data_IF_753264385971
#
_entry.id   IF_753264385971
#
_cell.length_a   1.000
_cell.length_b   1.000
_cell.length_c   1.000
_cell.angle_alpha   90.00
_cell.angle_beta   90.00
_cell.angle_gamma   90.00
#
_symmetry.space_group_name_H-M   'P 1'
#
loop_
_entity.id
_entity.type
_entity.pdbx_description
1 polymer ?
#
# COMPACT_ATOMS: atom_id res chain seq x y z
N UNK A 1 -11.93 -28.03 -12.47
CA UNK A 1 -11.91 -26.71 -12.34
C UNK A 1 -10.38 -26.25 -12.53
N UNK A 2 -9.60 -26.07 -11.08
CA UNK A 2 -7.81 -25.93 -11.44
C UNK A 2 -6.79 -26.41 -12.77
N UNK A 3 -7.40 -27.66 -12.99
CA UNK A 3 -6.58 -27.99 -13.97
C UNK A 3 -6.84 -27.52 -14.92
N UNK A 4 -7.99 -26.56 -15.69
CA UNK A 4 -8.40 -26.20 -16.69
C UNK A 4 -7.51 -25.06 -16.62
N UNK A 5 -7.28 -24.09 -15.65
CA UNK A 5 -7.01 -22.93 -15.07
C UNK A 5 -5.47 -22.96 -15.56
N UNK A 6 -4.88 -23.96 -15.28
CA UNK A 6 -3.62 -24.50 -15.35
C UNK A 6 -2.85 -24.53 -17.05
N UNK A 7 -4.11 -25.34 -17.82
CA UNK A 7 -4.16 -25.30 -18.96
C UNK A 7 -4.10 -24.32 -20.15
N UNK A 8 -5.09 -23.01 -19.39
CA UNK A 8 -5.17 -21.84 -20.04
C UNK A 8 -3.98 -21.13 -20.44
N UNK A 9 -2.86 -21.26 -19.00
CA UNK A 9 -1.81 -20.79 -19.34
C UNK A 9 -1.25 -21.16 -20.47
N UNK A 10 -0.94 -22.30 -21.66
CA UNK A 10 -0.51 -22.19 -22.13
C UNK A 10 1.16 -22.61 -22.10
N UNK A 11 1.22 -23.00 -20.81
CA UNK A 11 2.91 -23.38 -20.41
C UNK A 11 3.18 -24.87 -20.74
N UNK A 12 4.57 -25.16 -20.85
CA UNK A 12 4.90 -26.17 -20.88
C UNK A 12 4.62 -27.57 -19.85
N UNK A 13 4.49 -28.56 -19.60
CA UNK A 13 4.48 -29.77 -18.64
C UNK A 13 3.22 -29.40 -17.65
N UNK A 14 2.00 -29.76 -18.20
CA UNK A 14 0.81 -29.69 -17.51
C UNK A 14 0.57 -30.25 -16.22
N UNK A 15 1.21 -31.94 -16.06
CA UNK A 15 1.06 -32.57 -15.51
C UNK A 15 2.35 -32.83 -14.78
N UNK A 16 3.16 -32.01 -14.62
CA UNK A 16 3.97 -31.95 -13.64
C UNK A 16 3.74 -30.46 -12.55
N UNK A 17 3.19 -29.43 -13.93
CA UNK A 17 2.49 -28.66 -13.08
C UNK A 17 1.78 -28.67 -11.87
N UNK A 18 0.74 -29.58 -12.19
CA UNK A 18 -0.17 -29.85 -11.58
C UNK A 18 -0.19 -30.80 -10.11
N UNK A 19 0.64 -31.43 -10.62
CA UNK A 19 1.40 -32.40 -9.36
C UNK A 19 2.27 -31.40 -8.44
N UNK A 20 2.63 -30.57 -8.80
CA UNK A 20 3.39 -29.57 -7.52
C UNK A 20 2.26 -28.65 -7.40
N UNK A 21 1.58 -27.88 -7.81
CA UNK A 21 0.46 -27.65 -7.18
C UNK A 21 -0.67 -28.13 -5.99
N UNK A 22 -0.78 -29.50 -6.79
CA UNK A 22 -1.64 -30.10 -5.41
C UNK A 22 -0.67 -30.51 -4.57
N UNK A 23 0.86 -30.54 -4.69
CA UNK A 23 1.64 -30.69 -3.15
C UNK A 23 1.41 -29.37 -2.31
N UNK A 24 1.43 -28.31 -3.47
CA UNK A 24 1.73 -26.88 -2.25
C UNK A 24 -0.06 -26.43 -1.95
N UNK A 25 -1.24 -27.14 -2.66
CA UNK A 25 -2.59 -26.96 -2.17
C UNK A 25 -2.60 -27.82 -1.24
N UNK A 26 -2.40 -28.72 -0.43
CA UNK A 26 -2.50 -29.92 0.36
C UNK A 26 -1.60 -29.41 1.65
N UNK A 27 -0.60 -28.63 1.22
CA UNK A 27 0.53 -28.47 2.58
C UNK A 27 0.22 -27.18 3.16
N UNK A 28 -0.07 -25.75 2.13
CA UNK A 28 -0.12 -24.41 2.49
C UNK A 28 -1.69 -23.75 1.62
N UNK A 29 -2.29 -24.57 1.47
CA UNK A 29 -3.65 -24.11 1.17
C UNK A 29 -3.63 -23.11 -0.43
N UNK A 30 -2.82 -23.36 -0.79
CA UNK A 30 -2.38 -22.23 -2.25
C UNK A 30 -3.78 -22.37 -3.26
N UNK A 31 -3.81 -21.07 -3.95
CA UNK A 31 -5.04 -21.05 -4.91
C UNK A 31 -4.16 -21.66 -6.11
N UNK A 32 -4.95 -21.86 -7.06
CA UNK A 32 -4.61 -22.03 -8.52
C UNK A 32 -3.79 -20.82 -8.64
N UNK A 33 -4.49 -19.50 -8.79
CA UNK A 33 -4.27 -18.47 -9.14
C UNK A 33 -3.15 -17.82 -8.12
N UNK A 34 -2.52 -18.01 -7.14
CA UNK A 34 -1.52 -17.77 -6.49
C UNK A 34 -0.40 -18.58 -7.51
N UNK A 35 -0.22 -20.00 -7.00
CA UNK A 35 0.30 -21.05 -8.33
C UNK A 35 0.56 -20.21 -9.39
N UNK A 36 -0.20 -19.71 -10.29
CA UNK A 36 0.34 -19.61 -11.30
C UNK A 36 1.06 -18.30 -11.32
N UNK A 37 0.64 -17.18 -10.66
CA UNK A 37 1.46 -15.56 -10.39
C UNK A 37 2.69 -15.97 -10.06
N UNK A 38 3.03 -16.59 -8.91
CA UNK A 38 4.45 -17.09 -8.65
C UNK A 38 5.10 -18.51 -8.94
N UNK A 39 4.87 -18.84 -10.07
CA UNK A 39 5.02 -20.65 -10.69
C UNK A 39 6.71 -20.44 -10.32
N UNK A 40 7.16 -19.24 -11.15
CA UNK A 40 8.47 -18.72 -11.23
C UNK A 40 9.31 -19.03 -10.32
N UNK A 41 9.03 -18.29 -9.03
CA UNK A 41 10.06 -17.73 -7.99
C UNK A 41 9.28 -19.00 -6.75
N UNK A 42 8.43 -20.04 -6.95
CA UNK A 42 8.46 -21.10 -6.41
C UNK A 42 9.60 -22.36 -6.63
N UNK A 43 9.73 -21.83 -8.03
CA UNK A 43 11.01 -23.11 -8.36
C UNK A 43 11.98 -22.74 -7.15
N UNK A 44 12.45 -22.28 -6.46
CA UNK A 44 13.26 -21.80 -5.52
C UNK A 44 12.32 -22.82 -4.18
N UNK A 45 13.38 -23.76 -3.71
CA UNK A 45 12.90 -24.30 -2.71
C UNK A 45 12.97 -23.72 -1.32
N UNK A 46 14.05 -22.56 -1.08
CA UNK A 46 13.89 -21.59 -0.07
C UNK A 46 12.83 -20.93 0.14
N UNK A 47 12.55 -19.86 -1.23
CA UNK A 47 11.17 -19.31 -1.49
C UNK A 47 10.08 -20.06 -1.48
N UNK A 48 9.55 -21.21 -1.84
CA UNK A 48 8.97 -22.16 -1.42
C UNK A 48 8.10 -22.49 -0.38
N UNK A 49 8.91 -22.71 0.64
CA UNK A 49 9.28 -23.43 1.78
C UNK A 49 8.36 -22.00 2.91
N UNK A 50 9.22 -20.74 2.54
CA UNK A 50 8.78 -19.65 2.84
C UNK A 50 7.51 -18.83 3.10
N UNK A 51 6.85 -19.26 1.52
CA UNK A 51 6.12 -18.33 0.68
C UNK A 51 4.80 -18.33 1.38
N UNK A 52 4.43 -17.44 2.33
CA UNK A 52 3.26 -16.98 2.64
C UNK A 52 1.44 -17.31 1.88
N UNK A 53 1.22 -18.41 1.86
CA UNK A 53 0.14 -18.01 0.89
C UNK A 53 -1.23 -16.84 1.55
N UNK A 54 -2.49 -16.52 0.49
CA UNK A 54 -3.07 -15.52 1.18
C UNK A 54 -4.35 -16.22 2.07
N UNK A 55 -4.69 -17.55 1.86
CA UNK A 55 -5.39 -18.07 2.78
C UNK A 55 -4.59 -18.77 4.29
N UNK A 56 -3.27 -18.89 3.88
CA UNK A 56 -2.53 -19.21 5.27
C UNK A 56 -2.48 -17.71 6.24
N UNK A 57 -2.53 -16.92 5.57
CA UNK A 57 -2.36 -14.92 5.92
C UNK A 57 -3.92 -15.08 6.57
N UNK A 58 -4.92 -14.89 6.29
CA UNK A 58 -6.45 -14.84 6.45
C UNK A 58 -6.46 -15.47 7.69
N UNK A 59 -6.02 -16.95 7.60
CA UNK A 59 -5.99 -17.02 9.12
C UNK A 59 -5.23 -16.97 10.19
N UNK A 60 -3.73 -16.69 10.05
CA UNK A 60 -3.16 -15.78 11.16
C UNK A 60 -3.85 -14.26 11.35
N UNK A 61 -4.93 -13.52 10.61
CA UNK A 61 -4.89 -12.33 10.41
C UNK A 61 -6.20 -12.46 11.61
N UNK A 62 -7.08 -13.41 11.93
CA UNK A 62 -8.09 -13.66 12.84
C UNK A 62 -7.51 -13.44 14.25
N UNK A 63 -6.30 -13.74 14.67
CA UNK A 63 -5.78 -13.32 15.96
C UNK A 63 -4.72 -11.95 15.44
N UNK A 64 -4.01 -11.84 14.47
CA UNK A 64 -3.19 -10.64 14.22
C UNK A 64 -3.86 -9.02 13.94
N UNK A 65 -4.82 -9.37 13.21
CA UNK A 65 -6.03 -8.14 13.24
C UNK A 65 -7.38 -8.66 13.09
N UNK A 66 -7.61 -8.57 14.16
CA UNK A 66 -9.15 -9.21 14.59
C UNK A 66 -10.46 -8.47 13.83
N UNK A 67 -11.13 -8.88 13.21
CA UNK A 67 -12.27 -7.97 12.21
C UNK A 67 -12.67 -6.91 12.99
N UNK A 68 -13.41 -7.57 14.50
CA UNK A 68 -13.66 -6.16 15.03
C UNK A 68 -12.82 -4.70 14.75
N UNK A 69 -11.72 -4.80 14.61
CA UNK A 69 -10.47 -3.53 14.67
C UNK A 69 -10.77 -3.07 12.81
N UNK A 70 -10.88 -3.39 12.25
CA UNK A 70 -10.56 -3.55 10.82
C UNK A 70 -10.71 -2.32 9.90
N UNK A 71 -11.99 -1.60 10.85
CA UNK A 71 -12.57 0.00 10.65
C UNK A 71 -11.28 0.72 10.52
N UNK A 72 -10.08 0.81 11.48
CA UNK A 72 -8.95 1.26 12.21
C UNK A 72 -8.08 1.50 10.65
N UNK A 73 -8.11 0.63 9.90
CA UNK A 73 -7.70 0.98 8.37
C UNK A 73 -8.12 0.75 7.06
N UNK A 74 -9.61 0.19 7.07
CA UNK A 74 -10.44 0.02 6.05
C UNK A 74 -11.20 1.14 5.43
N UNK A 75 -11.34 2.27 7.00
CA UNK A 75 -11.89 3.52 6.41
C UNK A 75 -10.69 4.57 6.84
N UNK A 76 -10.54 5.12 5.63
CA UNK A 76 -9.17 6.18 5.99
C UNK A 76 -9.28 7.58 6.45
N UNK A 77 -11.08 7.46 6.84
CA UNK A 77 -10.79 9.22 7.63
C UNK A 77 -10.99 8.41 8.95
N UNK A 78 -11.55 7.71 9.49
CA UNK A 78 -10.73 6.64 11.06
C UNK A 78 -9.63 6.51 11.14
N UNK A 79 -8.75 5.91 10.00
CA UNK A 79 -7.45 5.94 10.18
C UNK A 79 -6.37 7.21 10.07
N UNK A 80 -7.32 8.14 9.88
CA UNK A 80 -6.86 9.54 9.97
C UNK A 80 -6.54 10.36 11.17
N UNK A 81 -7.90 10.00 11.63
CA UNK A 81 -8.25 10.45 13.20
C UNK A 81 -7.30 9.62 13.95
N UNK A 82 -7.24 8.45 14.17
CA UNK A 82 -6.10 7.50 14.82
C UNK A 82 -4.59 7.60 14.52
N UNK A 83 -4.27 7.92 13.85
CA UNK A 83 -2.99 8.63 13.48
C UNK A 83 -2.68 9.92 13.83
N UNK A 84 -3.27 10.94 13.90
CA UNK A 84 -3.52 12.01 14.55
C UNK A 84 -3.32 12.17 15.94
N UNK A 85 -4.64 11.42 16.13
CA UNK A 85 -4.76 11.05 17.65
C UNK A 85 -3.12 10.40 18.58
N UNK A 86 -2.74 9.62 17.47
CA UNK A 86 -2.11 8.74 18.31
C UNK A 86 -0.21 9.50 18.02
N UNK A 87 -0.39 10.56 17.30
CA UNK A 87 1.16 11.79 17.24
C UNK A 87 1.66 11.13 16.15
N UNK A 88 1.47 10.23 15.01
CA UNK A 88 1.58 9.96 14.10
C UNK A 88 1.93 10.47 12.65
N UNK A 89 2.85 11.09 12.17
CA UNK A 89 3.06 11.86 11.00
C UNK A 89 2.15 11.56 9.79
N UNK A 90 0.86 12.25 9.23
CA UNK A 90 -0.02 11.78 8.04
C UNK A 90 0.01 13.38 7.31
N UNK A 91 -0.73 12.97 6.32
CA UNK A 91 -1.38 13.85 5.60
C UNK A 91 -2.09 15.12 6.07
N UNK A 92 -2.20 16.40 5.98
CA UNK A 92 -3.19 17.13 6.87
C UNK A 92 -4.36 16.93 6.21
N UNK A 93 -5.70 16.51 6.74
CA UNK A 93 -7.09 16.57 6.56
C UNK A 93 -7.22 18.21 6.37
N UNK A 94 -7.75 18.26 5.18
CA UNK A 94 -8.16 19.70 4.86
C UNK A 94 -9.84 19.42 5.11
N UNK A 95 -10.62 18.52 4.36
CA UNK A 95 -12.20 18.67 4.53
C UNK A 95 -12.58 16.91 4.50
N UNK A 96 -13.71 16.63 5.13
CA UNK A 96 -14.09 14.80 4.87
C UNK A 96 -15.91 15.25 4.29
N UNK A 97 -15.81 14.90 2.74
CA UNK A 97 -17.31 14.47 2.39
C UNK A 97 -17.87 13.50 2.98
N UNK A 98 -19.14 13.56 3.39
CA UNK A 98 -19.84 11.95 3.73
C UNK A 98 -20.86 12.82 3.24
N UNK A 99 -21.41 11.62 1.77
CA UNK A 99 -23.11 12.38 1.26
C UNK A 99 -24.30 12.15 2.17
N UNK A 100 -24.22 10.81 3.15
CA UNK A 100 -25.24 10.36 4.09
C UNK A 100 -25.20 11.18 5.14
N UNK A 101 -23.93 12.35 5.88
CA UNK A 101 -24.12 13.08 6.94
C UNK A 101 -24.76 14.36 6.28
N UNK A 102 -25.95 14.67 7.58
CA UNK A 102 -26.69 15.42 7.22
C UNK A 102 -26.17 17.12 7.17
N UNK A 103 -25.03 17.32 7.34
CA UNK A 103 -24.39 18.96 7.68
C UNK A 103 -23.38 18.76 6.57
N UNK A 104 -23.06 17.53 5.66
CA UNK A 104 -21.71 17.66 4.80
C UNK A 104 -22.26 17.73 3.45
N UNK A 105 -22.64 18.60 3.40
CA UNK A 105 -23.27 18.94 1.37
C UNK A 105 -22.01 20.03 1.15
N UNK A 106 -22.66 20.21 -0.27
CA UNK A 106 -21.57 21.01 -0.70
C UNK A 106 -21.18 22.16 -0.36
N UNK A 107 -22.08 22.78 0.23
CA UNK A 107 -21.82 24.04 1.13
C UNK A 107 -20.55 23.98 1.96
N UNK A 108 -21.09 22.92 2.86
CA UNK A 108 -19.85 22.81 4.35
C UNK A 108 -18.56 22.20 3.50
N UNK A 109 -18.91 21.44 2.72
CA UNK A 109 -17.17 21.13 2.20
C UNK A 109 -16.83 22.20 1.22
N UNK A 110 -17.39 23.32 0.63
CA UNK A 110 -16.92 24.33 0.36
C UNK A 110 -16.52 25.32 1.02
N UNK A 111 -16.90 25.41 2.44
CA UNK A 111 -16.56 26.46 3.05
C UNK A 111 -15.84 25.89 4.38
N UNK A 112 -15.28 24.60 4.28
CA UNK A 112 -14.10 23.57 4.87
C UNK A 112 -12.73 24.43 4.10
N UNK A 113 -12.84 24.45 2.32
CA UNK A 113 -11.75 24.40 1.54
C UNK A 113 -11.33 26.00 1.60
N UNK A 114 -12.38 26.75 1.57
CA UNK A 114 -12.23 28.41 1.48
C UNK A 114 -11.78 28.56 2.73
N UNK A 115 -11.90 27.92 4.19
CA UNK A 115 -11.70 28.44 5.60
C UNK A 115 -10.03 28.41 5.58
N UNK A 116 -9.69 27.01 5.00
CA UNK A 116 -8.26 26.23 4.83
C UNK A 116 -7.59 27.44 4.03
N UNK A 117 -7.73 27.75 3.09
CA UNK A 117 -7.33 28.58 1.79
C UNK A 117 -6.81 27.44 0.97
N UNK A 118 -7.07 26.39 0.81
CA UNK A 118 -6.59 25.25 -0.29
C UNK A 118 -6.29 25.64 -0.95
N UNK A 119 -5.30 25.25 -1.83
CA UNK A 119 -4.66 25.92 -3.32
C UNK A 119 -4.90 24.16 -3.89
N UNK A 120 -4.32 23.51 -3.23
CA UNK A 120 -4.32 22.10 -4.23
C UNK A 120 -4.10 20.63 -3.11
N UNK A 121 -4.65 19.68 -3.38
CA UNK A 121 -5.06 18.47 -2.70
C UNK A 121 -4.88 17.38 -3.04
N UNK A 122 -4.71 16.52 -2.82
CA UNK A 122 -5.32 14.62 -2.89
C UNK A 122 -6.68 14.49 -2.68
N UNK A 123 -7.15 14.12 -3.55
CA UNK A 123 -8.51 13.65 -3.49
C UNK A 123 -8.55 11.82 -3.25
N UNK A 124 -9.29 11.71 -2.17
CA UNK A 124 -9.03 10.15 -2.31
C UNK A 124 -10.84 9.65 -1.87
N UNK A 125 -11.07 8.16 -1.92
CA UNK A 125 -12.35 7.58 -1.29
C UNK A 125 -11.96 7.34 0.00
N UNK A 126 -12.92 7.40 1.00
CA UNK A 126 -12.86 7.02 2.52
C UNK A 126 -12.69 5.56 2.72
N UNK A 127 -13.51 4.78 1.96
CA UNK A 127 -13.87 3.15 1.94
C UNK A 127 -13.77 2.97 0.09
N UNK A 128 -13.75 1.71 0.30
CA UNK A 128 -13.17 0.79 -0.81
C UNK A 128 -12.60 1.03 -2.10
N UNK A 129 -11.43 2.14 -1.83
CA UNK A 129 -10.39 2.82 -3.03
C UNK A 129 -9.36 1.52 -3.08
N UNK A 130 -9.30 0.39 -2.88
CA UNK A 130 -8.42 -0.90 -3.23
C UNK A 130 -7.44 -0.48 -4.64
N UNK A 131 -6.12 -0.30 -4.11
CA UNK A 131 -5.24 -0.17 -5.51
C UNK A 131 -5.25 1.34 -6.11
N UNK A 132 -5.23 2.48 -5.13
CA UNK A 132 -5.45 3.80 -6.05
C UNK A 132 -6.69 4.02 -6.41
N UNK A 133 -7.87 3.44 -6.85
CA UNK A 133 -9.06 3.48 -7.30
C UNK A 133 -9.83 4.85 -6.88
N UNK A 134 -10.20 5.66 -7.88
CA UNK A 134 -10.84 6.89 -7.49
C UNK A 134 -9.81 8.07 -7.06
N UNK A 135 -8.80 7.80 -6.47
CA UNK A 135 -7.47 8.94 -6.09
C UNK A 135 -7.42 9.51 -7.17
N UNK A 136 -7.15 10.94 -7.01
CA UNK A 136 -6.27 11.98 -8.22
C UNK A 136 -6.40 13.26 -7.24
N UNK A 137 -5.15 13.68 -7.92
CA UNK A 137 -4.84 15.05 -7.85
C UNK A 137 -5.00 16.02 -8.30
N UNK A 138 -5.60 16.79 -7.44
CA UNK A 138 -6.28 18.65 -7.53
C UNK A 138 -5.00 19.73 -7.35
N UNK A 139 -4.28 19.74 -9.13
CA UNK A 139 -2.95 20.61 -8.63
C UNK A 139 -3.28 22.39 -8.43
N UNK A 140 -4.47 22.42 -8.26
CA UNK A 140 -5.30 24.14 -7.88
C UNK A 140 -6.85 23.64 -7.79
N UNK A 141 -7.07 24.60 -6.81
CA UNK A 141 -8.60 25.14 -6.78
C UNK A 141 -8.48 26.20 -6.81
N UNK A 142 -9.46 26.68 -8.06
CA UNK A 142 -10.12 28.40 -8.47
C UNK A 142 -11.35 28.48 -8.05
N UNK A 143 -11.42 28.81 -7.14
CA UNK A 143 -12.18 29.46 -6.10
C UNK A 143 -13.22 30.83 -7.08
N UNK A 144 -14.38 30.32 -7.36
CA UNK A 144 -15.44 31.24 -8.06
C UNK A 144 -16.85 31.54 -6.84
N UNK A 145 -17.35 32.45 -6.83
CA UNK A 145 -18.36 33.25 -6.30
C UNK A 145 -19.49 31.73 -5.41
N UNK A 146 -19.95 30.56 -6.71
CA UNK A 146 -20.65 29.81 -5.77
C UNK A 146 -20.42 28.59 -6.07
N UNK A 147 -18.65 28.27 -6.48
CA UNK A 147 -18.40 27.09 -6.66
C UNK A 147 -17.22 26.63 -6.70
N UNK A 148 -16.33 26.12 -6.33
CA UNK A 148 -14.47 25.71 -6.82
C UNK A 148 -14.62 25.30 -7.91
N UNK A 149 -13.85 25.05 -8.32
CA UNK A 149 -13.33 24.24 -9.85
C UNK A 149 -11.85 24.08 -9.73
N UNK A 150 -12.01 22.38 -9.38
CA UNK A 150 -10.76 21.22 -8.98
C UNK A 150 -10.11 21.42 -10.62
N UNK A 151 -8.67 21.55 -11.03
CA UNK A 151 -7.73 21.00 -12.18
C UNK A 151 -7.43 20.18 -11.33
N UNK A 152 -7.38 18.87 -12.35
CA UNK A 152 -6.70 17.68 -12.12
C UNK A 152 -4.77 18.28 -12.63
N UNK A 153 -4.28 16.54 -11.98
CA UNK A 153 -3.36 16.62 -12.65
C UNK A 153 -3.42 16.84 -14.31
N UNK A 154 -3.85 15.90 -14.83
CA UNK A 154 -4.08 15.91 -16.25
C UNK A 154 -4.40 17.06 -17.26
N UNK A 155 -4.82 17.98 -16.24
CA UNK A 155 -5.40 19.38 -16.80
C UNK A 155 -6.85 19.47 -16.59
N UNK A 156 -7.39 18.25 -16.62
CA UNK A 156 -9.08 18.34 -16.47
C UNK A 156 -9.73 19.14 -15.85
N UNK A 157 -10.89 19.76 -15.65
CA UNK A 157 -11.41 20.33 -14.72
C UNK A 157 -12.89 20.09 -13.84
N UNK A 158 -13.23 19.85 -13.13
CA UNK A 158 -14.46 19.43 -12.28
C UNK A 158 -15.19 20.52 -11.56
N UNK A 159 -16.01 20.75 -11.59
CA UNK A 159 -16.91 21.60 -10.55
C UNK A 159 -17.00 21.14 -9.24
N UNK A 160 -16.85 21.11 -8.27
CA UNK A 160 -17.26 20.93 -6.89
C UNK A 160 -18.29 20.20 -6.41
N UNK A 161 -19.48 21.07 -6.88
CA UNK A 161 -20.88 21.04 -6.61
C UNK A 161 -21.24 19.66 -8.00
N UNK A 162 -20.66 19.32 -9.09
CA UNK A 162 -20.66 18.78 -9.83
C UNK A 162 -20.28 16.69 -9.39
N UNK A 163 -18.85 17.61 -8.35
CA UNK A 163 -18.43 16.22 -7.90
C UNK A 163 -19.07 15.43 -6.73
N UNK A 164 -19.75 16.14 -5.88
CA UNK A 164 -20.81 16.14 -5.02
C UNK A 164 -21.81 15.64 -5.53
N UNK A 165 -22.26 16.29 -6.68
CA UNK A 165 -23.80 15.31 -7.33
C UNK A 165 -23.54 14.06 -8.15
N UNK A 166 -22.56 13.30 -8.42
CA UNK A 166 -21.82 12.58 -8.97
C UNK A 166 -21.74 11.17 -7.94
N UNK A 167 -21.07 11.75 -6.82
CA UNK A 167 -20.53 10.95 -5.58
C UNK A 167 -21.47 11.03 -4.19
N UNK A 168 -22.59 10.59 -4.56
CA UNK A 168 -24.08 10.42 -3.52
C UNK A 168 -23.83 9.33 -2.92
N UNK A 169 -22.89 8.46 -2.59
CA UNK A 169 -23.26 7.28 -1.51
C UNK A 169 -21.45 6.73 -1.25
N UNK A 170 -20.49 7.44 -2.14
CA UNK A 170 -19.54 7.80 -1.87
C UNK A 170 -18.95 8.70 -0.56
N UNK A 171 -18.28 8.67 0.19
CA UNK A 171 -17.07 9.77 1.51
C UNK A 171 -15.93 9.71 0.82
N UNK A 172 -15.07 11.00 0.95
CA UNK A 172 -14.44 11.67 0.31
C UNK A 172 -13.36 12.51 1.45
N UNK A 173 -12.45 12.03 1.51
CA UNK A 173 -11.18 12.63 2.02
C UNK A 173 -10.41 13.82 0.94
N UNK A 174 -10.37 15.03 1.08
CA UNK A 174 -9.52 16.35 0.72
C UNK A 174 -8.35 16.51 1.30
N UNK A 175 -6.94 15.70 1.00
CA UNK A 175 -5.86 16.00 2.03
C UNK A 175 -4.90 16.93 1.32
N UNK A 176 -3.56 17.06 2.31
CA UNK A 176 -2.64 17.60 2.02
C UNK A 176 -1.71 17.24 0.68
N UNK A 177 -1.09 17.80 -0.63
CA UNK A 177 -0.10 16.55 -1.29
C UNK A 177 0.91 16.64 -0.36
N UNK A 178 1.56 15.47 -0.13
CA UNK A 178 2.46 15.54 0.72
C UNK A 178 3.69 15.37 -0.59
N UNK A 179 5.10 16.36 0.19
CA UNK A 179 6.06 16.56 -0.45
C UNK A 179 6.90 15.06 0.03
N UNK A 180 7.05 14.47 -0.96
CA UNK A 180 8.36 13.25 -1.09
C UNK A 180 9.83 14.07 -0.61
N UNK A 181 10.65 13.48 -0.31
CA UNK A 181 12.49 14.02 0.14
C UNK A 181 12.78 14.10 -2.20
N UNK A 182 13.92 14.89 -1.96
CA UNK A 182 14.64 14.80 -3.34
C UNK A 182 15.12 13.86 -3.52
N UNK A 183 15.40 12.29 -2.57
CA UNK A 183 16.46 11.33 -3.20
C UNK A 183 15.48 10.52 -3.50
N UNK A 184 13.96 10.43 -3.14
CA UNK A 184 12.77 9.76 -3.67
C UNK A 184 11.94 10.12 -4.97
N UNK A 185 12.00 11.33 -5.13
CA UNK A 185 11.36 12.36 -6.28
C UNK A 185 11.92 12.29 -7.12
N UNK A 186 13.40 11.79 -7.31
CA UNK A 186 14.20 11.59 -8.73
C UNK A 186 13.89 10.55 -9.59
N UNK A 187 13.26 9.18 -8.73
CA UNK A 187 12.70 8.62 -9.66
C UNK A 187 11.45 8.72 -10.01
N UNK A 188 10.28 9.32 -9.81
CA UNK A 188 9.10 9.78 -10.49
C UNK A 188 8.72 10.87 -9.16
N UNK A 189 8.21 11.82 -9.88
CA UNK A 189 7.45 13.57 -9.18
C UNK A 189 6.44 13.60 -9.38
N UNK A 190 5.69 12.75 -10.64
CA UNK A 190 4.02 12.41 -10.49
C UNK A 190 3.26 11.92 -10.08
N UNK A 191 3.75 10.97 -8.83
CA UNK A 191 3.17 10.51 -7.62
C UNK A 191 3.89 10.54 -6.58
N UNK A 192 3.39 10.46 -5.31
CA UNK A 192 4.37 9.78 -4.01
C UNK A 192 4.53 8.39 -4.30
N UNK A 193 5.75 8.12 -4.07
CA UNK A 193 6.59 6.74 -4.48
C UNK A 193 6.71 6.59 -2.46
N UNK A 194 6.03 5.37 -2.54
CA UNK A 194 5.96 4.91 -1.30
C UNK A 194 6.86 3.98 -0.70
N UNK A 195 7.04 4.02 0.50
CA UNK A 195 8.04 2.70 0.82
C UNK A 195 7.25 1.81 2.29
N UNK A 196 6.67 0.28 1.30
CA UNK A 196 6.11 -0.59 2.30
C UNK A 196 6.81 -0.76 3.15
N UNK A 197 6.34 -0.48 4.62
CA UNK A 197 6.88 -1.29 5.89
C UNK A 197 5.54 -2.25 6.15
N UNK A 198 6.48 -3.56 6.61
CA UNK A 198 5.43 -4.98 6.96
C UNK A 198 6.12 -4.81 8.55
N UNK A 199 5.13 -4.46 9.39
CA UNK A 199 5.86 -4.55 11.07
C UNK A 199 4.59 -5.62 11.53
N UNK A 200 5.08 -6.64 13.14
CA UNK A 200 4.35 -7.18 13.63
C UNK A 200 5.07 -6.63 15.31
N UNK A 201 3.99 -6.63 15.73
CA UNK A 201 3.67 -5.88 17.13
C UNK A 201 3.76 -7.61 18.00
N UNK A 202 4.43 -7.98 19.11
CA UNK A 202 4.92 -9.09 19.72
C UNK A 202 3.58 -8.71 21.12
N UNK A 203 3.66 -9.75 21.70
CA UNK A 203 2.50 -9.47 23.36
C UNK A 203 3.98 -8.87 24.36
N UNK A 204 5.00 -9.26 24.39
CA UNK A 204 5.92 -8.21 25.02
C UNK A 204 5.78 -7.39 24.97
N UNK A 205 5.27 -6.58 23.72
CA UNK A 205 5.11 -5.12 22.84
C UNK A 205 6.42 -4.93 22.35
N UNK A 206 7.43 -5.44 21.86
CA UNK A 206 8.50 -5.54 20.62
C UNK A 206 7.92 -5.21 19.75
N UNK A 207 8.56 -4.57 18.44
CA UNK A 207 8.00 -4.14 17.25
C UNK A 207 8.98 -5.11 16.57
N UNK A 208 8.69 -5.76 15.64
CA UNK A 208 9.99 -5.58 14.21
C UNK A 208 9.37 -5.59 12.81
N UNK A 209 10.17 -5.22 12.37
CA UNK A 209 10.02 -5.13 10.50
C UNK A 209 10.83 -6.51 9.91
N UNK A 210 9.40 -7.10 9.19
CA UNK A 210 9.37 -8.29 8.56
C UNK A 210 9.78 -8.03 7.16
N UNK A 211 9.99 -7.03 6.50
CA UNK A 211 9.58 -6.45 5.17
C UNK A 211 9.64 -5.37 4.57
N UNK A 212 10.11 -4.97 3.89
CA UNK A 212 9.98 -3.37 3.55
C UNK A 212 10.39 -3.24 1.94
N UNK A 213 9.76 -2.56 0.95
CA UNK A 213 9.98 -3.14 -0.47
C UNK A 213 9.21 -1.22 -0.52
N UNK A 214 9.90 -0.53 -1.95
CA UNK A 214 9.62 0.85 -2.30
C UNK A 214 8.56 0.08 -3.56
N UNK A 215 7.33 1.26 -3.73
CA UNK A 215 6.90 0.90 -4.83
C UNK A 215 7.17 2.72 -5.51
N UNK A 216 7.18 2.34 -7.09
CA UNK A 216 7.48 3.55 -7.80
C UNK A 216 6.81 3.58 -8.89
N UNK A 217 6.16 4.76 -9.25
CA UNK A 217 4.82 5.09 -9.88
C UNK A 217 5.91 5.96 -11.14
N UNK A 218 5.02 5.18 -12.55
CA UNK A 218 5.19 5.68 -13.84
C UNK A 218 4.93 7.52 -14.11
N UNK A 219 5.47 7.92 -14.83
CA UNK A 219 5.15 9.35 -15.34
C UNK A 219 4.22 9.66 -15.85
N UNK A 220 3.02 10.84 -15.07
CA UNK A 220 1.87 11.31 -15.32
C UNK A 220 0.92 10.06 -14.75
N UNK A 221 1.21 9.17 -13.71
CA UNK A 221 0.53 8.76 -12.73
C UNK A 221 0.20 9.22 -11.71
N UNK A 222 -1.12 9.40 -11.28
CA UNK A 222 -0.97 9.99 -9.47
C UNK A 222 -1.42 9.11 -8.44
N UNK A 223 -0.92 7.78 -9.32
CA UNK A 223 -0.72 6.44 -8.01
C UNK A 223 0.57 6.06 -8.28
N UNK A 224 1.18 5.25 -6.96
CA UNK A 224 2.65 3.87 -7.27
C UNK A 224 1.96 2.65 -7.04
N UNK A 225 1.07 2.38 -7.50
CA UNK A 225 0.41 0.79 -7.03
C UNK A 225 1.54 -0.53 -7.57
N UNK A 226 1.75 -0.89 -6.10
CA UNK A 226 2.73 -2.14 -6.63
C UNK A 226 1.97 -3.36 -7.59
N UNK A 227 2.39 -3.91 -8.52
CA UNK A 227 2.03 -5.22 -9.47
C UNK A 227 1.62 -4.77 -10.53
N UNK A 228 1.32 -3.91 -11.15
CA UNK A 228 0.78 -3.07 -12.12
C UNK A 228 1.43 -1.81 -12.65
N UNK A 229 0.38 -1.62 -13.84
CA UNK A 229 0.45 -0.30 -14.63
C UNK A 229 1.91 0.20 -15.22
N UNK A 230 3.09 -0.88 -15.43
CA UNK A 230 4.37 -1.06 -15.70
C UNK A 230 4.72 0.04 -14.50
N UNK A 231 4.61 0.23 -13.44
CA UNK A 231 5.10 0.49 -12.10
C UNK A 231 6.61 -0.70 -11.60
N UNK A 232 7.50 0.47 -10.95
CA UNK A 232 8.36 -0.21 -10.62
C UNK A 232 8.10 -0.36 -9.13
N UNK A 233 8.33 -1.91 -8.77
CA UNK A 233 8.78 -2.54 -7.03
C UNK A 233 10.24 -2.64 -6.86
N UNK A 234 11.13 -1.99 -6.13
CA UNK A 234 11.80 -2.75 -5.36
C UNK A 234 11.94 -3.41 -4.55
N UNK A 235 12.88 -4.20 -3.65
CA UNK A 235 12.62 -4.84 -2.01
C UNK A 235 13.93 -3.66 -1.60
N UNK A 236 13.61 -3.61 -0.45
CA UNK A 236 14.89 -2.85 0.49
C UNK A 236 15.43 -3.63 1.95
N UNK A 237 16.74 -3.39 2.19
CA UNK A 237 17.41 -4.08 2.77
C UNK A 237 17.14 -3.92 4.14
N UNK A 238 16.13 -4.69 5.07
CA UNK A 238 15.54 -4.38 6.46
C UNK A 238 17.17 -3.57 7.26
N UNK A 239 18.32 -3.66 7.25
CA UNK A 239 19.04 -3.24 7.67
C UNK A 239 20.28 -2.41 7.48
N UNK A 240 20.36 -2.34 5.81
CA UNK A 240 20.95 -1.58 5.59
C UNK A 240 20.14 -0.52 4.99
N UNK A 241 18.63 -0.45 4.44
CA UNK A 241 18.08 0.27 3.50
C UNK A 241 18.67 0.37 2.06
N UNK A 242 19.41 -0.07 1.84
CA UNK A 242 19.48 -0.70 0.29
C UNK A 242 18.40 -0.99 -0.45
N UNK A 243 17.95 -0.62 -1.76
CA UNK A 243 17.16 -0.80 -2.77
C UNK A 243 18.12 -2.33 -3.45
N UNK A 244 17.56 -3.12 -3.42
CA UNK A 244 17.73 -4.47 -4.44
C UNK A 244 16.26 -4.70 -5.19
N UNK A 245 16.71 -5.60 -6.69
CA UNK A 245 16.19 -6.39 -7.12
C UNK A 245 14.70 -5.90 -7.74
N UNK A 246 14.82 -4.82 -8.49
CA UNK A 246 14.05 -4.16 -9.10
C UNK A 246 13.62 -4.46 -9.77
N UNK A 247 11.65 -4.39 -10.05
CA UNK A 247 10.96 -5.42 -10.78
C UNK A 247 9.84 -4.17 -11.42
N UNK A 248 9.75 -4.57 -12.88
CA UNK A 248 8.97 -3.32 -13.38
C UNK A 248 7.73 -4.73 -13.63
N UNK A 249 6.50 -3.90 -13.22
CA UNK A 249 5.30 -4.91 -13.56
C UNK A 249 4.26 -4.23 -14.85
N UNK A 250 4.24 -5.19 -16.02
CA UNK A 250 3.25 -4.81 -16.34
C UNK A 250 2.12 -5.85 -16.48
N UNK A 251 2.39 -6.84 -15.91
CA UNK A 251 1.39 -7.89 -15.53
C UNK A 251 2.20 -8.88 -14.48
N UNK A 252 1.50 -9.69 -14.02
CA UNK A 252 2.38 -10.94 -13.14
C UNK A 252 2.84 -11.97 -14.02
N UNK A 253 2.49 -11.60 -15.24
CA UNK A 253 2.99 -12.93 -16.84
C UNK A 253 4.06 -11.93 -17.56
N UNK A 254 4.36 -10.65 -17.25
CA UNK A 254 5.12 -9.77 -17.83
C UNK A 254 6.20 -8.67 -16.79
N UNK A 255 6.94 -9.50 -16.42
CA UNK A 255 7.83 -8.94 -14.81
C UNK A 255 9.22 -9.27 -15.45
N UNK A 256 9.79 -7.73 -15.43
CA UNK A 256 10.92 -7.39 -16.17
C UNK A 256 11.77 -7.10 -14.83
N UNK A 257 12.99 -7.57 -14.85
CA UNK A 257 14.12 -7.00 -13.93
C UNK A 257 14.87 -5.51 -14.80
N UNK A 258 14.87 -4.74 -13.54
CA UNK A 258 15.11 -3.18 -13.95
C UNK A 258 16.58 -2.85 -13.25
N UNK A 259 17.20 -2.03 -13.65
CA UNK A 259 18.15 -1.34 -12.33
C UNK A 259 18.16 0.62 -12.70
N UNK A 260 17.56 0.66 -13.42
CA UNK A 260 17.02 1.77 -13.50
C UNK A 260 15.39 2.40 -13.56
N UNK A 261 14.89 3.48 -13.43
CA UNK A 261 13.77 3.58 -13.31
C UNK A 261 13.29 3.94 -15.20
N UNK A 262 12.40 3.18 -15.70
CA UNK A 262 12.17 3.33 -17.06
C UNK A 262 11.82 4.67 -17.69
N UNK A 263 11.33 5.91 -16.80
CA UNK A 263 11.05 7.45 -17.45
C UNK A 263 12.17 8.37 -16.94
N UNK A 264 12.67 8.38 -15.82
CA UNK A 264 13.75 9.34 -15.44
C UNK A 264 14.93 8.62 -15.13
N UNK A 265 15.05 7.28 -15.44
CA UNK A 265 16.51 6.64 -15.89
C UNK A 265 17.21 6.51 -14.75
N UNK A 266 16.66 7.24 -13.14
CA UNK A 266 17.27 6.73 -12.51
C UNK A 266 17.64 5.48 -11.59
N UNK A 267 18.83 5.67 -11.28
CA UNK A 267 19.57 4.04 -10.75
C UNK A 267 18.08 3.89 -9.53
N UNK A 268 17.91 2.47 -9.53
CA UNK A 268 17.55 1.91 -8.13
C UNK A 268 17.95 1.04 -7.59
N UNK A 269 18.59 0.08 -8.43
CA UNK A 269 19.19 -0.97 -7.18
C UNK A 269 20.56 0.04 -6.81
N UNK A 270 20.71 -0.14 -5.38
CA UNK A 270 22.38 0.05 -4.88
C UNK A 270 21.87 1.12 -4.19
N UNK A 271 20.89 2.24 -4.58
CA UNK A 271 20.36 3.15 -3.98
C UNK A 271 20.31 3.15 -2.13
N UNK A 272 20.81 3.78 -1.55
CA UNK A 272 21.14 3.80 0.21
C UNK A 272 20.12 4.69 0.16
N UNK A 273 18.96 4.23 0.91
CA UNK A 273 17.70 5.31 1.77
C UNK A 273 18.49 5.94 3.00
N UNK A 274 18.52 7.46 3.13
CA UNK A 274 19.26 8.47 3.66
C UNK A 274 18.57 7.62 5.30
N UNK A 275 19.25 8.86 6.18
CA UNK A 275 17.97 8.25 7.96
C UNK A 275 17.53 6.57 8.05
N UNK A 276 17.66 5.87 7.21
CA UNK A 276 16.94 4.10 7.03
C UNK A 276 16.58 4.01 8.49
N UNK A 277 17.60 3.74 9.63
CA UNK A 277 17.70 3.44 10.52
C UNK A 277 16.76 4.33 11.86
N UNK A 278 16.69 5.84 11.65
CA UNK A 278 15.88 6.63 12.33
C UNK A 278 13.99 5.81 11.91
N UNK A 279 14.16 5.87 10.39
CA UNK A 279 12.92 5.67 10.23
C UNK A 279 11.94 4.33 10.43
N UNK A 280 12.84 3.72 10.57
CA UNK A 280 12.72 2.16 10.77
C UNK A 280 12.25 1.94 12.27
N UNK A 281 12.78 2.87 13.20
CA UNK A 281 13.00 2.96 14.77
C UNK A 281 11.34 3.56 14.83
N UNK A 282 11.15 4.61 14.05
CA UNK A 282 9.83 5.50 13.56
C UNK A 282 9.03 4.56 13.45
N UNK A 283 8.73 3.85 12.60
CA UNK A 283 7.77 2.60 12.10
C UNK A 283 7.38 1.82 13.53
N UNK A 284 8.70 1.30 13.95
CA UNK A 284 8.10 0.89 15.54
C UNK A 284 7.92 1.24 16.64
N UNK A 285 7.88 2.41 16.79
CA UNK A 285 7.35 3.16 17.69
C UNK A 285 6.25 3.76 17.49
N UNK A 286 5.71 3.69 15.99
CA UNK A 286 4.06 4.10 15.21
C UNK A 286 3.30 2.70 15.29
N UNK A 287 4.14 1.32 15.04
CA UNK A 287 3.11 0.28 15.43
C UNK A 287 2.89 0.02 17.38
N UNK A 288 3.74 0.74 17.97
CA UNK A 288 3.93 0.55 19.38
C UNK A 288 2.52 0.99 19.72
N UNK A 289 2.04 2.05 19.24
CA UNK A 289 0.64 2.81 19.55
C UNK A 289 -0.62 2.52 18.93
N UNK A 290 -0.19 1.88 17.90
CA UNK A 290 -1.74 1.11 17.50
C UNK A 290 -1.56 -0.35 18.07
N UNK A 291 -1.85 -0.63 18.98
CA UNK A 291 -1.97 -2.31 19.97
C UNK A 291 -3.06 -2.72 19.08
N UNK A 292 -3.84 -2.32 18.94
CA UNK A 292 -5.45 -3.55 18.42
C UNK A 292 -4.71 -4.15 16.68
N UNK A 293 -4.32 -3.14 16.24
CA UNK A 293 -3.70 -4.31 14.80
C UNK A 293 -2.28 -4.84 15.39
N UNK A 294 -2.22 -6.03 15.22
CA UNK A 294 -0.69 -7.09 15.58
C UNK A 294 0.44 -6.65 14.10
N UNK A 295 -0.11 -6.64 12.75
CA UNK A 295 0.39 -6.88 11.61
C UNK A 295 -0.05 -5.88 11.07
N UNK A 296 0.52 -4.57 10.76
CA UNK A 296 0.41 -3.53 9.99
C UNK A 296 1.24 -3.48 8.48
N UNK A 297 1.18 -3.17 7.50
CA UNK A 297 1.68 -3.13 6.34
C UNK A 297 1.45 -1.04 5.95
N UNK A 298 2.65 -0.72 6.05
CA UNK A 298 2.20 0.59 6.57
C UNK A 298 3.03 1.54 5.22
N UNK A 299 2.12 2.45 4.37
CA UNK A 299 2.31 2.69 3.35
C UNK A 299 2.94 4.28 3.71
N UNK A 300 4.41 4.74 3.62
CA UNK A 300 4.83 5.21 4.02
C UNK A 300 5.80 6.42 2.76
N UNK A 301 5.18 7.54 2.93
CA UNK A 301 6.45 8.93 2.52
C UNK A 301 7.59 9.33 2.64
N UNK A 302 8.89 9.30 1.97
CA UNK A 302 9.98 9.53 3.16
C UNK A 302 9.58 10.99 2.26
N UNK A 303 10.07 12.12 3.14
CA UNK A 303 10.19 13.40 3.24
C UNK A 303 11.42 13.43 4.07
N UNK A 304 11.53 15.38 3.59
CA UNK A 304 13.00 15.81 4.07
C UNK A 304 12.70 15.85 5.87
N UNK A 305 11.55 16.09 6.48
CA UNK A 305 11.66 16.29 8.00
C UNK A 305 10.70 14.53 8.58
N UNK A 306 10.89 13.62 7.32
CA UNK A 306 11.02 12.27 7.81
C UNK A 306 9.48 11.56 7.51
N UNK A 307 9.39 10.43 7.96
CA UNK A 307 8.52 9.70 7.41
C UNK A 307 7.00 10.03 7.73
N UNK A 308 6.49 9.82 6.43
CA UNK A 308 4.48 10.33 6.42
C UNK A 308 3.59 9.23 6.27
N UNK A 309 2.69 8.90 7.02
CA UNK A 309 1.79 7.98 6.66
C UNK A 309 1.13 8.10 5.66
N UNK A 310 1.11 7.20 4.56
CA UNK A 310 -0.19 7.90 3.47
C UNK A 310 -1.07 6.76 4.00
N UNK A 311 -1.09 5.71 4.31
CA UNK A 311 -1.78 4.33 4.03
C UNK A 311 -1.44 3.49 5.67
N UNK A 312 -2.63 2.81 6.29
CA UNK A 312 -1.93 1.34 6.85
C UNK A 312 -3.16 0.63 6.38
N UNK A 313 -2.93 -0.63 6.11
CA UNK A 313 -3.10 -1.74 5.79
C UNK A 313 -3.50 -2.93 6.61
N UNK A 314 -4.38 -3.01 7.16
CA UNK A 314 -4.65 -4.42 8.26
C UNK A 314 -4.48 -5.78 7.51
N UNK A 315 -4.77 -6.05 6.19
CA UNK A 315 -4.94 -6.91 5.15
C UNK A 315 -4.50 -6.66 4.06
N UNK A 316 -2.83 -7.28 4.28
CA UNK A 316 -1.90 -6.87 2.48
C UNK A 316 -1.62 -7.93 2.23
N UNK A 317 -1.69 -8.13 0.66
CA UNK A 317 -1.57 -9.12 -0.05
C UNK A 317 -0.51 -9.63 -0.19
N UNK A 318 0.17 -10.33 -0.93
CA UNK A 318 1.43 -11.23 -0.39
C UNK A 318 2.44 -11.16 -1.90
N UNK A 319 1.96 -9.99 -3.01
CA UNK A 319 2.83 -9.85 -3.67
C UNK A 319 4.42 -9.54 -3.49
N UNK A 320 4.13 -8.54 -1.98
CA UNK A 320 5.85 -8.03 -2.03
C UNK A 320 6.96 -9.12 -1.76
N UNK A 321 6.63 -10.31 -1.51
CA UNK A 321 7.18 -11.74 -1.84
C UNK A 321 8.15 -11.68 -3.28
N UNK A 322 7.68 -11.60 -3.93
CA UNK A 322 8.40 -11.75 -4.94
C UNK A 322 9.59 -10.56 -5.26
N UNK A 323 8.99 -9.44 -4.74
CA UNK A 323 10.43 -8.26 -5.15
C UNK A 323 11.73 -8.78 -3.61
N UNK A 324 10.86 -9.12 -2.70
CA UNK A 324 11.90 -9.53 -1.50
C UNK A 324 12.77 -10.77 -2.28
N UNK A 325 12.47 -11.39 -2.68
CA UNK A 325 12.75 -13.08 -2.79
C UNK A 325 12.82 -13.70 -2.09
N UNK A 326 12.12 -13.53 -0.82
CA UNK A 326 11.87 -14.23 0.32
C UNK A 326 10.45 -14.00 0.75
N UNK A 327 10.33 -15.74 1.42
CA UNK A 327 8.58 -15.55 1.53
C UNK A 327 8.52 -14.98 3.44
N UNK A 328 7.07 -14.71 3.75
CA UNK A 328 6.92 -13.93 5.30
C UNK A 328 6.09 -14.68 6.61
N UNK A 329 6.26 -16.49 5.93
CA UNK A 329 5.53 -17.31 6.07
C UNK A 329 6.31 -17.43 7.83
N UNK A 330 7.13 -17.55 7.95
CA UNK A 330 8.00 -17.85 9.27
C UNK A 330 8.02 -16.65 10.16
N UNK A 331 7.86 -15.54 9.74
CA UNK A 331 7.90 -14.09 10.64
C UNK A 331 6.64 -13.65 10.77
N UNK A 332 5.51 -14.07 10.33
CA UNK A 332 3.72 -13.87 10.64
C UNK A 332 3.37 -14.90 11.08
N UNK A 333 4.08 -16.46 11.11
CA UNK A 333 3.54 -17.26 12.03
C UNK A 333 4.22 -16.98 13.29
N UNK A 334 5.63 -16.79 13.50
CA UNK A 334 5.61 -16.57 14.89
C UNK A 334 5.56 -15.71 15.63
N UNK A 335 4.99 -14.36 15.02
CA UNK A 335 4.04 -13.72 15.87
C UNK A 335 2.42 -13.80 16.34
N UNK A 336 2.03 -14.50 15.45
CA UNK A 336 0.68 -15.66 15.43
C UNK A 336 0.69 -16.53 16.46
N UNK A 337 2.13 -17.34 16.15
CA UNK A 337 2.11 -18.26 17.59
C UNK A 337 2.51 -17.90 19.00
N UNK A 338 3.17 -16.67 18.99
CA UNK A 338 3.02 -15.64 20.40
C UNK A 338 2.07 -15.36 21.19
N UNK A 339 1.14 -14.58 20.27
CA UNK A 339 -0.05 -13.96 20.35
C UNK A 339 -1.15 -15.04 21.08
N UNK A 340 -0.85 -16.05 20.36
CA UNK A 340 -2.37 -17.78 20.26
C UNK A 340 -2.20 -17.90 22.01
N UNK A 341 -0.36 -18.11 22.29
CA UNK A 341 0.17 -18.92 23.20
C UNK A 341 -0.27 -17.55 24.60
N UNK A 342 -0.39 -16.15 24.59
CA UNK A 342 -0.69 -15.17 25.44
C UNK A 342 -2.14 -15.50 25.92
N UNK A 343 -3.39 -15.60 24.63
CA UNK A 343 -4.37 -15.61 24.48
C UNK A 343 -5.06 -17.21 25.23
N UNK A 344 -4.19 -18.09 25.84
CA UNK A 344 -4.12 -19.22 26.64
C UNK A 344 -4.49 -18.78 27.76
#
# INVERSE_FOLDING_TARGET
MDFVLLCKTGRRHIFSRFRKYRKLRSSKKMKVEEFINYEEALKDEEFSKSFLTIREAYFFWKVLNPTKYAVLARDKYVSHLLLEKANIPTAELYAYYHPEKRDSNFETLRMELVSKNVRSCVVKPAVDGAHGAGVFVCKELLYKPDDIIMVKSDGKQMSLRNFCKQNKSTSWLFESIVVQSDQIGKFNRSSVNTVRFMTALYPDRSVKVFATFMKIGRAGSDVDNAGGGGNVDCAINIETGECYNALQFNSYADVKKVDRHPDSNEMINGVLIEKWAEIKKSLCDYQSRIPQLKAIGWDVALTDDGPVIIEINNFWDTTGQLFLGKGWRNEVKDCYDAWKEYYK
#
